data_IF_798037320606
#
_entry.id   IF_798037320606
#
_cell.length_a   1.000
_cell.length_b   1.000
_cell.length_c   1.000
_cell.angle_alpha   90.00
_cell.angle_beta   90.00
_cell.angle_gamma   90.00
#
_symmetry.space_group_name_H-M   'P 1'
#
loop_
_entity.id
_entity.type
_entity.pdbx_description
1 polymer ?
#
# COMPACT_ATOMS: atom_id res chain seq x y z
N UNK A 1 10.28 15.27 27.71
CA UNK A 1 9.71 16.13 26.87
C UNK A 1 9.16 15.43 25.85
N UNK A 2 8.11 15.49 25.41
CA UNK A 2 7.34 15.07 23.82
C UNK A 2 7.52 16.34 22.98
N UNK A 3 8.39 15.74 21.79
CA UNK A 3 8.53 16.58 20.86
C UNK A 3 6.93 16.71 19.98
N UNK A 4 6.37 18.09 20.31
CA UNK A 4 5.22 18.37 19.37
C UNK A 4 5.29 18.98 18.50
N UNK A 5 4.46 18.39 16.86
CA UNK A 5 4.10 18.75 15.73
C UNK A 5 3.49 19.93 15.81
N UNK A 6 3.73 21.24 15.26
CA UNK A 6 3.08 22.71 15.42
C UNK A 6 3.12 22.82 13.81
N UNK A 7 1.49 22.68 13.60
CA UNK A 7 1.41 23.84 11.84
C UNK A 7 1.32 25.14 12.41
N UNK A 8 1.97 25.92 11.06
CA UNK A 8 2.11 27.51 11.31
C UNK A 8 0.67 28.20 11.93
N UNK A 9 -0.12 27.62 11.89
CA UNK A 9 -1.52 28.11 11.91
C UNK A 9 -1.83 27.79 13.76
N UNK A 10 -0.56 27.85 14.69
CA UNK A 10 -0.01 28.50 16.20
C UNK A 10 -0.68 27.19 16.76
N UNK A 11 -1.95 26.78 17.26
CA UNK A 11 -2.67 26.13 18.13
C UNK A 11 -3.37 25.23 18.05
N UNK A 12 -3.94 24.98 16.67
CA UNK A 12 -5.63 24.45 15.99
C UNK A 12 -5.01 22.99 16.04
N UNK A 13 -3.73 22.13 16.39
CA UNK A 13 -3.15 20.66 16.24
C UNK A 13 -1.81 20.94 16.94
N UNK A 14 -2.43 19.89 18.45
CA UNK A 14 -1.22 19.71 19.05
C UNK A 14 -0.67 18.06 19.16
N UNK A 15 -0.39 16.95 18.75
CA UNK A 15 0.01 16.33 18.85
C UNK A 15 1.47 15.74 18.85
N UNK A 16 1.72 14.74 19.94
CA UNK A 16 2.70 14.69 20.42
C UNK A 16 3.84 14.12 19.03
N UNK A 17 5.03 14.16 18.96
CA UNK A 17 5.58 14.16 17.64
C UNK A 17 5.56 12.47 17.23
N UNK A 18 5.79 11.04 18.37
CA UNK A 18 5.97 10.03 18.42
C UNK A 18 4.49 9.69 17.56
N UNK A 19 3.09 10.62 18.04
CA UNK A 19 2.04 9.73 18.11
C UNK A 19 1.93 10.83 16.06
N UNK A 20 2.22 11.68 15.99
CA UNK A 20 2.25 12.49 14.52
C UNK A 20 2.54 11.85 13.47
N UNK A 21 3.31 11.03 13.80
CA UNK A 21 4.76 10.00 12.62
C UNK A 21 3.73 9.00 12.84
N UNK A 22 3.03 8.33 13.77
CA UNK A 22 2.15 6.82 13.67
C UNK A 22 1.06 7.19 12.92
N UNK A 23 0.27 8.40 13.01
CA UNK A 23 -0.62 8.56 12.55
C UNK A 23 -0.61 8.86 10.66
N UNK A 24 0.53 9.38 10.23
CA UNK A 24 0.87 9.69 9.54
C UNK A 24 1.22 8.73 8.48
N UNK A 25 2.18 6.99 8.92
CA UNK A 25 1.69 6.27 8.49
C UNK A 25 0.66 5.22 8.28
N UNK A 26 0.16 5.65 9.61
CA UNK A 26 -1.59 4.89 9.24
C UNK A 26 -2.22 5.10 8.22
N UNK A 27 -2.39 6.71 8.04
CA UNK A 27 -3.13 7.55 7.29
C UNK A 27 -2.62 7.01 5.76
N UNK A 28 -0.78 6.80 5.53
CA UNK A 28 -0.67 6.96 4.15
C UNK A 28 -0.80 5.18 3.93
N UNK A 29 -0.89 3.94 5.19
CA UNK A 29 -1.09 2.39 4.59
C UNK A 29 -2.30 2.85 3.97
N UNK A 30 -3.86 3.68 4.46
CA UNK A 30 -5.02 3.71 4.18
C UNK A 30 -5.17 3.75 2.71
N UNK A 31 -4.46 4.25 1.80
CA UNK A 31 -4.44 4.26 0.51
C UNK A 31 -4.29 3.30 -0.04
N UNK A 32 -3.65 2.47 0.28
CA UNK A 32 -3.24 0.54 0.05
C UNK A 32 -4.24 0.19 -0.02
N UNK A 33 -5.08 0.42 1.12
CA UNK A 33 -5.97 -0.57 1.85
C UNK A 33 -7.41 -0.31 0.84
N UNK A 34 -7.62 0.76 0.44
CA UNK A 34 -8.77 1.29 -0.30
C UNK A 34 -8.68 1.03 -1.33
N UNK A 35 -7.52 1.37 -2.07
CA UNK A 35 -7.48 1.28 -3.87
C UNK A 35 -6.79 0.03 -4.19
N UNK A 36 -6.72 -1.19 -3.19
CA UNK A 36 -6.79 -2.50 -3.75
C UNK A 36 -8.26 -3.39 -3.92
N UNK A 37 -7.50 -4.02 -5.10
CA UNK A 37 -8.88 -4.45 -5.72
C UNK A 37 -8.92 -6.02 -5.01
N UNK A 38 -10.15 -5.85 -4.36
CA UNK A 38 -10.34 -7.49 -3.35
C UNK A 38 -10.23 -8.92 -4.15
N UNK A 39 -10.27 -8.90 -5.15
CA UNK A 39 -10.09 -10.02 -6.29
C UNK A 39 -8.85 -10.56 -6.24
N UNK A 40 -7.81 -9.61 -6.96
CA UNK A 40 -6.47 -9.87 -7.15
C UNK A 40 -5.47 -9.12 -6.46
N UNK A 41 -5.87 -8.31 -5.65
CA UNK A 41 -5.14 -7.56 -4.65
C UNK A 41 -3.86 -6.28 -5.36
N UNK A 42 -4.30 -6.16 -6.46
CA UNK A 42 -3.54 -4.97 -7.24
C UNK A 42 -4.28 -3.83 -7.09
N UNK A 43 -3.52 -2.70 -6.56
CA UNK A 43 -3.35 -1.86 -6.34
C UNK A 43 -3.05 -0.41 -7.44
N UNK A 44 -4.31 0.54 -7.25
CA UNK A 44 -4.19 1.18 -8.23
C UNK A 44 -3.64 2.41 -8.25
N UNK A 45 -2.96 3.04 -9.36
CA UNK A 45 -2.09 4.18 -9.59
C UNK A 45 -2.96 5.72 -8.41
N UNK A 46 -4.19 5.77 -8.77
CA UNK A 46 -4.89 6.73 -8.16
C UNK A 46 -6.13 6.61 -7.59
N UNK A 47 -6.86 7.31 -6.57
CA UNK A 47 -7.92 7.21 -5.97
C UNK A 47 -8.89 7.39 -6.98
N UNK A 48 -8.66 7.79 -8.61
CA UNK A 48 -9.88 7.67 -9.26
C UNK A 48 -10.60 5.82 -9.85
N UNK A 49 -11.80 5.62 -9.49
CA UNK A 49 -12.64 4.71 -9.64
C UNK A 49 -11.93 3.81 -11.46
N UNK A 50 -11.74 4.81 -12.64
CA UNK A 50 -11.46 4.12 -13.51
C UNK A 50 -9.60 4.10 -13.89
N UNK A 51 -8.82 4.63 -12.87
CA UNK A 51 -7.65 4.10 -12.67
C UNK A 51 -6.22 2.74 -13.27
N UNK A 52 -5.97 2.75 -13.92
CA UNK A 52 -5.24 1.22 -13.88
C UNK A 52 -4.72 0.97 -12.73
N UNK A 53 -4.26 -0.37 -12.73
CA UNK A 53 -3.18 -1.07 -11.61
C UNK A 53 -1.54 -0.30 -12.04
N UNK A 54 -1.27 -0.19 -11.41
CA UNK A 54 0.48 0.02 -11.44
C UNK A 54 1.46 -0.65 -10.66
N UNK A 55 2.23 -1.13 -11.10
CA UNK A 55 3.39 -2.24 -10.89
C UNK A 55 4.14 -1.88 -9.72
N UNK A 56 4.12 -0.33 -9.65
CA UNK A 56 4.88 0.76 -8.80
C UNK A 56 4.10 0.57 -7.48
N UNK A 57 2.74 0.77 -7.45
CA UNK A 57 2.00 0.96 -6.26
C UNK A 57 1.86 -0.37 -5.79
N UNK A 58 1.61 -1.04 -6.62
CA UNK A 58 1.71 -2.66 -6.24
C UNK A 58 2.91 -2.78 -5.44
N UNK A 59 4.48 -2.85 -5.55
CA UNK A 59 5.69 -3.11 -4.91
C UNK A 59 5.55 -1.98 -3.66
N UNK A 60 4.94 -0.98 -3.74
CA UNK A 60 4.99 -0.04 -2.55
C UNK A 60 4.47 -0.45 -1.57
N UNK A 61 2.86 -0.83 -1.89
CA UNK A 61 2.01 -1.40 -1.03
C UNK A 61 2.69 -2.93 0.11
N UNK A 62 3.68 -3.77 -1.28
CA UNK A 62 4.12 -5.05 -0.68
C UNK A 62 5.36 -4.18 0.43
N UNK A 63 5.96 -3.17 0.05
CA UNK A 63 7.03 -2.62 0.95
C UNK A 63 6.27 -2.17 2.71
N UNK A 64 5.28 -2.20 2.64
CA UNK A 64 4.53 -1.22 4.06
C UNK A 64 4.03 -2.61 4.60
N UNK A 65 3.86 -3.72 4.03
CA UNK A 65 3.14 -5.12 4.63
C UNK A 65 3.99 -5.08 5.75
N UNK A 66 5.65 -5.81 6.02
CA UNK A 66 6.20 -5.59 7.39
C UNK A 66 6.00 -4.52 8.09
N UNK A 67 5.84 -3.10 7.77
CA UNK A 67 5.53 -2.45 8.54
C UNK A 67 4.54 -2.31 9.40
N UNK A 68 3.44 -2.91 8.59
CA UNK A 68 1.89 -2.86 9.34
C UNK A 68 2.04 -3.99 10.13
N UNK A 69 2.90 -4.97 9.90
CA UNK A 69 2.41 -6.25 10.83
C UNK A 69 3.31 -5.58 12.20
N UNK A 70 4.55 -5.31 12.34
CA UNK A 70 5.26 -4.53 13.11
C UNK A 70 4.51 -3.63 13.95
N UNK A 71 3.74 -2.80 13.18
CA UNK A 71 2.80 -1.59 13.83
C UNK A 71 1.74 -2.24 14.70
N UNK A 72 1.55 -3.84 14.96
CA UNK A 72 0.38 -4.54 15.14
C UNK A 72 -0.72 -4.55 14.35
N UNK A 73 -0.86 -3.38 12.93
CA UNK A 73 -2.19 -3.46 12.33
C UNK A 73 -2.96 -4.86 12.04
N UNK A 74 -2.03 -5.16 11.16
CA UNK A 74 -2.24 -6.88 11.03
C UNK A 74 -1.34 -7.67 11.38
N UNK A 75 -2.25 -8.66 11.92
CA UNK A 75 -1.39 -10.30 11.99
C UNK A 75 -0.83 -10.73 11.13
N UNK A 76 0.31 -11.06 11.38
CA UNK A 76 1.49 -12.03 10.74
C UNK A 76 1.00 -12.62 9.82
N UNK A 77 -0.17 -14.06 9.76
CA UNK A 77 -0.83 -14.82 8.68
C UNK A 77 -1.83 -14.29 7.74
N UNK A 78 -2.55 -13.26 8.53
CA UNK A 78 -3.54 -12.31 7.33
C UNK A 78 -2.72 -11.57 6.64
N UNK A 79 -1.44 -10.91 6.40
CA UNK A 79 -0.41 -10.40 5.63
C UNK A 79 0.44 -11.21 4.70
N UNK A 80 0.83 -11.86 5.35
CA UNK A 80 1.45 -13.66 4.83
C UNK A 80 0.34 -13.80 3.61
N UNK A 81 -1.06 -14.25 4.13
CA UNK A 81 -2.01 -14.71 2.79
C UNK A 81 -2.16 -13.87 1.98
N UNK A 82 -2.16 -12.29 2.29
CA UNK A 82 -2.47 -11.20 1.59
C UNK A 82 -1.45 -11.48 -0.04
N UNK A 83 -0.21 -11.19 0.74
CA UNK A 83 0.91 -10.94 -0.21
C UNK A 83 1.06 -12.26 -1.14
N UNK A 84 1.08 -13.95 -0.31
CA UNK A 84 0.94 -14.53 -1.08
C UNK A 84 -0.44 -14.96 -2.28
N UNK A 85 -1.36 -14.87 -1.69
CA UNK A 85 -2.32 -13.89 -2.95
C UNK A 85 -1.81 -13.38 -3.79
N UNK A 86 -1.66 -12.10 -3.99
CA UNK A 86 -1.34 -11.05 -4.62
C UNK A 86 0.01 -11.44 -5.69
N UNK A 87 1.15 -12.19 -5.16
CA UNK A 87 2.26 -12.87 -5.83
C UNK A 87 1.58 -13.79 -6.89
N UNK A 88 0.80 -14.43 -6.24
CA UNK A 88 0.28 -15.89 -7.11
C UNK A 88 -0.77 -15.19 -8.42
N UNK A 89 -0.73 -14.32 -8.12
CA UNK A 89 -1.72 -13.30 -9.47
C UNK A 89 -1.09 -13.01 -10.10
N UNK A 90 0.20 -11.96 -9.50
CA UNK A 90 1.07 -11.57 -10.68
C UNK A 90 1.79 -12.69 -11.45
N UNK A 91 2.27 -14.29 -10.98
CA UNK A 91 2.94 -15.28 -11.22
C UNK A 91 1.76 -15.91 -12.40
N UNK A 92 0.62 -15.78 -12.40
CA UNK A 92 -0.06 -16.13 -13.48
C UNK A 92 -0.42 -15.40 -14.54
N UNK A 93 -0.24 -14.23 -14.38
CA UNK A 93 -0.69 -13.29 -15.56
C UNK A 93 0.48 -13.27 -16.91
N UNK A 94 -0.30 -13.16 -17.85
CA UNK A 94 0.08 -13.75 -19.00
C UNK A 94 1.83 -12.64 -19.34
N UNK A 95 2.49 -12.90 -19.61
CA UNK A 95 4.06 -12.71 -20.44
C UNK A 95 3.42 -12.77 -21.71
N UNK A 96 4.01 -11.60 -22.38
CA UNK A 96 4.30 -12.08 -24.03
C UNK A 96 4.04 -10.14 -24.49
N UNK A 97 4.60 -10.92 -26.22
CA UNK A 97 4.57 -9.47 -27.04
C UNK A 97 2.94 -8.94 -27.27
N UNK A 98 2.08 -10.06 -26.96
CA UNK A 98 0.46 -9.34 -27.29
C UNK A 98 0.24 -8.50 -26.64
N UNK A 99 -1.26 -7.89 -26.93
CA UNK A 99 -1.43 -6.36 -26.28
C UNK A 99 -2.20 -6.56 -25.48
N UNK A 100 -2.83 -7.78 -25.54
CA UNK A 100 -3.76 -8.20 -24.07
C UNK A 100 -2.96 -9.03 -23.30
N UNK A 101 -1.32 -9.13 -23.09
CA UNK A 101 -0.19 -9.60 -22.51
C UNK A 101 -0.63 -8.57 -21.15
N UNK A 102 0.10 -9.11 -19.74
CA UNK A 102 -0.04 -8.43 -18.77
C UNK A 102 1.53 -7.94 -18.87
N UNK A 103 2.34 -8.04 -19.05
CA UNK A 103 3.73 -7.95 -19.24
C UNK A 103 4.12 -8.43 -20.21
N UNK A 104 5.93 -8.21 -20.38
CA UNK A 104 6.79 -9.01 -21.29
C UNK A 104 8.14 -9.24 -20.26
N UNK A 105 8.72 -9.92 -20.62
CA UNK A 105 9.93 -10.65 -19.86
C UNK A 105 10.08 -10.43 -18.34
N UNK A 106 8.89 -10.46 -17.84
CA UNK A 106 8.82 -9.81 -16.11
C UNK A 106 8.83 -8.71 -15.65
N UNK A 107 8.25 -8.17 -16.53
CA UNK A 107 8.31 -6.48 -16.73
C UNK A 107 6.42 -6.40 -16.79
N UNK A 108 6.12 -5.55 -16.15
CA UNK A 108 4.71 -5.53 -15.82
C UNK A 108 4.38 -3.57 -16.38
#
# INVERSE_FOLDING_TARGET
>A
MADTAINDDGDFFRVPANEAWTLLQFTTVLYYLHETNPDNLLVRDKTDPKAPVSIAAVGMALATIPVIVERGVFIREFAAKHTLKQLRYLLQCPQGPEPEASGYNGFF
#
